data_IF_534287210693
#
_entry.id   IF_534287210693
#
_cell.length_a   1.000
_cell.length_b   1.000
_cell.length_c   1.000
_cell.angle_alpha   90.00
_cell.angle_beta   90.00
_cell.angle_gamma   90.00
#
_symmetry.space_group_name_H-M   'P 1'
#
loop_
_entity.id
_entity.type
_entity.pdbx_description
1 polymer ?
#
# COMPACT_ATOMS: atom_id res chain seq x y z
N UNK A 1 -17.79 -6.40 35.88
CA UNK A 1 -17.60 -7.17 34.90
C UNK A 1 -17.25 -8.11 34.07
N UNK A 2 -16.47 -7.99 33.34
CA UNK A 2 -16.41 -8.78 31.81
C UNK A 2 -16.72 -10.37 31.94
N UNK A 3 -17.73 -11.13 31.65
CA UNK A 3 -17.65 -12.27 31.49
C UNK A 3 -17.89 -13.13 30.46
N UNK A 4 -16.92 -14.15 30.40
CA UNK A 4 -16.50 -14.91 29.47
C UNK A 4 -14.92 -15.36 29.26
N UNK A 5 -14.99 -15.66 28.43
CA UNK A 5 -13.49 -16.93 28.64
C UNK A 5 -12.41 -16.09 29.01
N UNK A 6 -12.30 -15.09 27.97
CA UNK A 6 -11.39 -14.04 27.96
C UNK A 6 -10.89 -13.13 29.72
N UNK A 7 -11.83 -13.21 30.34
CA UNK A 7 -11.93 -12.67 31.38
C UNK A 7 -11.20 -13.72 32.37
N UNK A 8 -11.74 -15.31 32.55
CA UNK A 8 -11.34 -15.87 33.19
C UNK A 8 -9.94 -16.62 32.57
N UNK A 9 -9.60 -16.31 31.89
CA UNK A 9 -7.96 -16.08 31.21
C UNK A 9 -6.94 -15.58 31.66
N UNK A 10 -7.58 -13.87 31.92
CA UNK A 10 -6.68 -13.01 32.50
C UNK A 10 -6.63 -13.64 33.90
N UNK A 11 -7.50 -13.67 34.52
CA UNK A 11 -7.81 -14.13 36.25
C UNK A 11 -7.15 -15.49 36.03
N UNK A 12 -6.23 -16.11 35.26
CA UNK A 12 -5.75 -16.92 35.62
C UNK A 12 -3.99 -16.81 35.37
N UNK A 13 -4.30 -15.92 34.95
CA UNK A 13 -2.53 -15.03 34.71
C UNK A 13 -1.64 -15.33 36.06
N UNK A 14 -0.29 -15.63 35.93
CA UNK A 14 0.35 -15.86 37.29
C UNK A 14 0.34 -14.69 37.74
N UNK A 15 1.19 -14.16 38.96
CA UNK A 15 1.62 -12.75 39.38
C UNK A 15 3.09 -12.30 38.42
N UNK A 16 3.23 -13.13 38.13
CA UNK A 16 5.11 -12.79 37.10
C UNK A 16 4.44 -11.92 35.96
N UNK A 17 3.56 -12.75 35.42
CA UNK A 17 2.74 -12.10 34.11
C UNK A 17 2.13 -10.85 34.53
N UNK A 18 1.53 -11.14 35.13
CA UNK A 18 0.75 -9.48 35.95
C UNK A 18 1.65 -8.77 35.80
N UNK A 19 2.72 -8.59 36.38
CA UNK A 19 3.92 -7.55 36.70
C UNK A 19 4.45 -7.38 35.43
N UNK A 20 4.65 -8.11 34.43
CA UNK A 20 5.35 -8.11 33.45
C UNK A 20 4.37 -7.45 31.78
N UNK A 21 3.41 -8.22 32.03
CA UNK A 21 2.79 -7.52 30.88
C UNK A 21 1.38 -6.36 31.65
N UNK A 22 1.16 -5.82 30.58
CA UNK A 22 -0.39 -4.70 31.33
C UNK A 22 -1.41 -4.66 30.61
N UNK A 23 -1.79 -6.09 31.84
CA UNK A 23 -2.87 -6.42 31.65
C UNK A 23 -4.11 -5.28 30.85
N UNK A 24 -4.10 -4.80 31.61
CA UNK A 24 -5.44 -3.67 31.55
C UNK A 24 -5.43 -3.20 30.05
N UNK A 25 -4.06 -2.82 29.40
CA UNK A 25 -3.65 -2.53 28.01
C UNK A 25 -4.08 -3.36 26.83
N UNK A 26 -3.87 -4.98 27.32
CA UNK A 26 -4.14 -6.23 26.32
C UNK A 26 -5.34 -6.06 26.57
N UNK A 27 -6.35 -6.37 27.66
CA UNK A 27 -7.67 -5.90 27.66
C UNK A 27 -8.39 -4.93 26.78
N UNK A 28 -7.57 -3.71 26.65
CA UNK A 28 -8.13 -2.93 26.16
C UNK A 28 -8.20 -2.89 24.60
N UNK A 29 -6.45 -3.47 23.98
CA UNK A 29 -6.41 -3.44 22.61
C UNK A 29 -6.98 -4.98 21.97
N UNK A 30 -7.58 -5.67 22.87
CA UNK A 30 -8.38 -6.66 22.32
C UNK A 30 -9.62 -6.49 21.97
N UNK A 31 -10.22 -5.72 23.05
CA UNK A 31 -12.11 -4.91 22.91
C UNK A 31 -11.55 -4.26 21.66
N UNK A 32 -10.70 -3.31 21.22
CA UNK A 32 -10.81 -2.49 20.24
C UNK A 32 -10.31 -3.23 18.71
N UNK A 33 -9.44 -4.49 18.63
CA UNK A 33 -9.33 -5.21 17.41
C UNK A 33 -10.30 -5.82 17.63
N UNK A 34 -10.73 -6.83 17.98
CA UNK A 34 -11.93 -8.33 18.02
C UNK A 34 -12.25 -7.90 17.07
N UNK A 35 -13.23 -6.96 16.41
CA UNK A 35 -13.76 -7.16 15.21
C UNK A 35 -13.40 -7.53 13.84
N UNK A 36 -12.20 -7.19 14.10
CA UNK A 36 -10.99 -7.26 12.73
C UNK A 36 -10.19 -8.36 12.97
N UNK A 37 -9.77 -9.07 14.14
CA UNK A 37 -8.89 -10.21 14.17
C UNK A 37 -9.58 -11.34 13.73
N UNK A 38 -11.43 -11.45 14.98
CA UNK A 38 -12.36 -12.19 14.60
C UNK A 38 -12.96 -12.70 13.72
N UNK A 39 -13.86 -13.66 13.42
CA UNK A 39 -14.84 -14.22 12.85
C UNK A 39 -16.30 -14.34 14.21
N UNK A 40 -17.97 -14.21 12.97
CA UNK A 40 -18.57 -14.57 14.40
C UNK A 40 -18.40 -16.54 14.20
N UNK A 41 -19.74 -16.73 15.11
CA UNK A 41 -19.84 -17.99 15.21
C UNK A 41 -19.89 -19.11 14.19
N UNK A 42 -20.53 -18.57 13.36
CA UNK A 42 -21.24 -19.12 12.16
C UNK A 42 -20.32 -19.27 10.53
N UNK A 43 -19.28 -18.74 10.76
CA UNK A 43 -17.65 -18.34 10.15
C UNK A 43 -16.50 -18.86 10.19
N UNK A 44 -16.45 -20.01 11.37
CA UNK A 44 -15.42 -20.80 11.80
C UNK A 44 -14.81 -21.72 11.03
N UNK A 45 -13.45 -21.94 10.93
CA UNK A 45 -12.27 -22.78 10.20
C UNK A 45 -11.49 -23.15 10.71
N UNK A 46 -10.95 -24.24 11.42
CA UNK A 46 -10.00 -24.26 12.16
C UNK A 46 -9.66 -25.74 12.38
N UNK A 47 -8.59 -26.18 12.44
CA UNK A 47 -8.20 -27.50 12.33
C UNK A 47 -7.17 -27.88 13.17
N UNK A 48 -7.52 -28.98 14.13
CA UNK A 48 -6.75 -29.62 15.25
C UNK A 48 -6.11 -30.87 14.33
N UNK A 49 -5.09 -31.24 15.24
CA UNK A 49 -4.18 -32.00 14.45
C UNK A 49 -2.90 -32.62 15.69
N UNK A 50 -3.80 -34.11 16.28
CA UNK A 50 -3.02 -34.23 17.64
C UNK A 50 -2.32 -36.03 17.18
N UNK A 51 -1.17 -36.03 17.37
CA UNK A 51 -0.08 -36.92 16.97
C UNK A 51 -0.47 -37.40 18.43
N UNK A 52 0.25 -38.25 18.17
CA UNK A 52 0.29 -39.74 18.90
C UNK A 52 1.14 -41.01 19.08
N UNK A 53 1.58 -41.79 20.32
CA UNK A 53 2.58 -42.75 20.67
C UNK A 53 3.68 -41.79 20.35
N UNK A 54 4.56 -41.13 20.55
CA UNK A 54 6.21 -40.60 20.55
C UNK A 54 5.97 -40.24 19.14
N UNK A 55 4.51 -39.78 18.08
CA UNK A 55 5.14 -39.56 17.27
C UNK A 55 4.64 -40.69 15.90
N UNK A 56 4.19 -41.68 16.21
CA UNK A 56 3.85 -43.08 15.68
C UNK A 56 2.46 -42.43 14.03
N UNK A 57 2.01 -41.78 15.05
CA UNK A 57 0.77 -41.73 13.83
C UNK A 57 0.05 -40.34 14.12
N UNK A 58 -0.40 -39.61 13.61
CA UNK A 58 -1.27 -38.31 13.63
C UNK A 58 -2.69 -38.39 12.80
N UNK A 59 -3.92 -37.24 13.58
CA UNK A 59 -4.84 -37.26 13.62
C UNK A 59 -5.29 -35.91 13.19
N UNK A 60 -5.74 -35.88 12.09
CA UNK A 60 -6.83 -34.25 11.92
C UNK A 60 -7.87 -34.01 11.53
N UNK A 61 -8.39 -32.89 12.17
CA UNK A 61 -9.96 -33.03 11.61
C UNK A 61 -10.09 -31.30 11.67
N UNK A 62 -10.55 -31.00 10.47
CA UNK A 62 -11.27 -29.24 10.15
C UNK A 62 -12.89 -29.38 10.79
N UNK A 63 -12.57 -28.11 11.60
CA UNK A 63 -14.15 -27.76 12.50
C UNK A 63 -14.34 -26.58 11.74
N UNK A 64 -15.63 -26.65 11.29
CA UNK A 64 -16.39 -25.52 10.71
C UNK A 64 -17.85 -25.22 11.54
N UNK A 65 -18.08 -25.62 12.91
CA UNK A 65 -18.97 -25.41 13.79
C UNK A 65 -18.06 -25.13 14.95
N UNK A 66 -19.31 -23.96 15.55
CA UNK A 66 -18.97 -23.79 17.35
C UNK A 66 -19.13 -24.73 18.51
N UNK A 67 -19.78 -25.08 18.05
CA UNK A 67 -20.62 -26.51 18.87
C UNK A 67 -18.91 -27.65 19.61
N UNK A 68 -19.20 -27.83 17.76
CA UNK A 68 -18.14 -29.07 17.54
C UNK A 68 -16.73 -28.69 18.58
N UNK A 69 -16.32 -27.75 18.03
CA UNK A 69 -14.76 -27.28 18.38
C UNK A 69 -14.93 -26.97 19.90
N UNK A 70 -15.81 -26.13 20.38
CA UNK A 70 -15.92 -25.78 21.89
C UNK A 70 -15.42 -27.14 22.70
N UNK A 71 -16.46 -28.20 22.46
CA UNK A 71 -16.45 -29.81 22.92
C UNK A 71 -14.64 -30.00 23.17
N UNK A 72 -14.09 -30.21 22.05
CA UNK A 72 -12.96 -30.63 21.79
C UNK A 72 -11.73 -30.12 22.15
N UNK A 73 -11.87 -28.46 22.35
CA UNK A 73 -10.93 -27.56 23.37
C UNK A 73 -11.65 -27.10 25.11
N UNK A 74 -12.65 -27.98 25.17
CA UNK A 74 -12.74 -27.86 26.35
C UNK A 74 -12.89 -28.98 27.31
N UNK A 75 -12.68 -30.17 26.45
CA UNK A 75 -11.88 -31.62 26.45
C UNK A 75 -10.30 -31.30 26.47
N UNK A 76 -9.53 -32.53 28.10
CA UNK A 76 -8.29 -32.58 28.09
C UNK A 76 -7.85 -32.97 26.59
N UNK A 77 -6.34 -32.44 26.17
CA UNK A 77 -5.54 -33.22 25.16
C UNK A 77 -5.60 -34.75 25.70
N UNK A 78 -6.10 -35.93 24.68
CA UNK A 78 -6.01 -36.94 24.74
C UNK A 78 -4.94 -37.51 25.23
N UNK A 79 -4.96 -38.55 26.87
CA UNK A 79 -3.92 -38.61 27.19
C UNK A 79 -2.55 -39.77 26.47
N UNK A 80 -2.92 -40.17 25.32
CA UNK A 80 -1.84 -40.56 24.39
C UNK A 80 -1.35 -39.61 23.20
N UNK A 81 -1.71 -38.24 23.29
CA UNK A 81 -1.17 -37.38 22.57
C UNK A 81 -0.36 -36.66 23.06
N UNK A 82 0.67 -36.41 22.62
CA UNK A 82 2.01 -36.04 22.99
C UNK A 82 2.50 -34.45 22.16
N UNK A 83 1.58 -34.49 21.16
CA UNK A 83 1.73 -32.76 20.30
C UNK A 83 -0.06 -32.57 19.74
N UNK A 84 -0.45 -31.56 20.19
CA UNK A 84 -1.30 -31.24 19.56
C UNK A 84 -1.34 -29.69 18.75
N UNK A 85 -1.59 -29.82 17.39
CA UNK A 85 -1.49 -28.64 16.76
C UNK A 85 -2.68 -28.05 16.44
N UNK A 86 -2.65 -26.24 16.67
CA UNK A 86 -4.67 -25.86 15.79
C UNK A 86 -3.77 -25.01 15.20
N UNK A 87 -4.00 -25.01 13.98
CA UNK A 87 -4.45 -24.73 13.18
C UNK A 87 -5.36 -23.74 12.53
N UNK A 88 -5.29 -22.34 12.62
CA UNK A 88 -6.22 -21.13 12.84
C UNK A 88 -6.45 -20.73 11.38
N UNK A 89 -6.98 -20.59 10.08
CA UNK A 89 -6.71 -19.96 8.89
C UNK A 89 -7.64 -18.78 9.01
N UNK A 90 -7.22 -18.05 7.84
CA UNK A 90 -7.86 -16.89 7.13
C UNK A 90 -7.98 -16.76 5.67
N UNK A 91 -9.49 -16.20 5.41
CA UNK A 91 -9.73 -16.42 3.80
C UNK A 91 -8.61 -15.35 2.90
N UNK A 92 -7.64 -14.56 3.67
CA UNK A 92 -6.13 -13.42 3.08
C UNK A 92 -5.77 -12.84 4.48
N UNK A 93 -4.27 -12.53 3.97
CA UNK A 93 -3.45 -11.54 4.91
C UNK A 93 -3.96 -10.75 5.63
N UNK A 94 -5.08 -10.05 5.13
CA UNK A 94 -5.98 -8.86 5.84
C UNK A 94 -7.04 -9.24 6.39
N UNK A 95 -7.96 -10.56 6.29
CA UNK A 95 -8.79 -10.56 6.79
C UNK A 95 -8.97 -11.23 8.44
N UNK A 96 -10.02 -11.40 8.91
CA UNK A 96 -9.97 -11.95 10.33
C UNK A 96 -9.80 -13.40 10.35
N UNK A 97 -9.25 -13.88 11.42
CA UNK A 97 -8.94 -15.42 11.55
C UNK A 97 -10.16 -15.54 11.96
N UNK A 98 -9.84 -16.94 11.05
CA UNK A 98 -11.35 -18.00 11.02
C UNK A 98 -11.94 -18.73 12.96
N UNK A 99 -11.75 -18.06 13.73
CA UNK A 99 -11.69 -18.48 15.19
C UNK A 99 -12.96 -17.39 15.83
N UNK A 100 -13.96 -17.64 16.78
CA UNK A 100 -14.50 -16.82 17.21
C UNK A 100 -13.67 -15.96 18.79
N UNK A 101 -13.96 -14.73 18.83
CA UNK A 101 -13.45 -14.33 20.14
C UNK A 101 -13.74 -14.99 21.19
N UNK A 102 -14.73 -15.77 21.91
CA UNK A 102 -14.95 -16.66 22.54
C UNK A 102 -14.23 -17.73 22.65
N UNK A 103 -14.10 -18.58 21.23
CA UNK A 103 -12.99 -19.72 20.64
C UNK A 103 -11.59 -19.33 21.54
N UNK A 104 -11.48 -18.22 20.84
CA UNK A 104 -9.82 -18.46 20.88
C UNK A 104 -9.60 -17.50 22.60
N UNK A 105 -10.54 -17.08 23.30
CA UNK A 105 -10.24 -17.27 24.56
C UNK A 105 -10.20 -18.43 25.24
N UNK A 106 -10.60 -19.83 25.09
CA UNK A 106 -11.00 -21.22 25.28
C UNK A 106 -9.69 -21.96 25.24
N UNK A 107 -9.06 -21.21 23.79
CA UNK A 107 -7.45 -21.80 23.60
C UNK A 107 -6.54 -21.42 24.56
N UNK A 108 -6.24 -19.82 24.48
CA UNK A 108 -5.75 -19.20 25.82
C UNK A 108 -5.79 -19.75 27.29
N UNK A 109 -7.16 -19.83 27.61
CA UNK A 109 -7.37 -20.41 29.00
C UNK A 109 -6.54 -21.79 29.21
N UNK A 110 -7.44 -22.86 28.38
CA UNK A 110 -7.29 -24.34 28.09
C UNK A 110 -5.27 -24.67 27.96
N UNK A 111 -5.17 -23.94 27.45
CA UNK A 111 -3.87 -24.44 26.55
C UNK A 111 -2.74 -23.63 27.71
N UNK A 112 -3.56 -23.10 28.35
CA UNK A 112 -2.29 -21.91 29.45
C UNK A 112 -1.60 -20.91 28.75
N UNK A 113 -2.05 -20.43 27.72
CA UNK A 113 -0.82 -19.40 26.55
C UNK A 113 -0.45 -18.55 27.37
N UNK A 114 1.00 -17.92 26.73
CA UNK A 114 1.32 -16.91 27.53
C UNK A 114 0.91 -15.66 27.23
N UNK A 115 0.65 -14.52 27.94
CA UNK A 115 0.22 -13.15 26.95
C UNK A 115 0.76 -12.69 26.07
N UNK A 116 2.43 -12.79 25.93
CA UNK A 116 2.93 -11.99 25.29
C UNK A 116 2.31 -12.63 23.63
N UNK A 117 1.79 -13.47 23.22
CA UNK A 117 0.91 -14.09 21.84
C UNK A 117 0.01 -13.35 21.90
N UNK A 118 -0.34 -12.56 22.82
CA UNK A 118 -1.79 -11.70 21.91
C UNK A 118 -1.42 -10.61 21.35
N UNK A 119 -0.07 -10.00 21.21
CA UNK A 119 0.62 -9.35 20.24
C UNK A 119 0.66 -9.83 19.08
N UNK A 120 1.17 -10.89 19.07
CA UNK A 120 1.49 -12.00 17.27
C UNK A 120 0.02 -12.22 17.28
N UNK A 121 -1.35 -12.63 18.20
CA UNK A 121 -2.27 -12.51 17.86
C UNK A 121 -3.31 -11.50 16.93
N UNK A 122 -3.19 -10.44 18.05
CA UNK A 122 -3.58 -8.98 17.45
C UNK A 122 -3.09 -8.70 16.24
N UNK A 123 -1.89 -8.84 16.32
CA UNK A 123 -1.28 -8.34 14.67
C UNK A 123 -2.32 -8.60 13.53
N UNK A 124 -3.17 -9.45 12.97
CA UNK A 124 -4.49 -9.88 12.17
C UNK A 124 -5.02 -9.47 11.81
N UNK A 125 -5.88 -9.48 11.03
CA UNK A 125 -6.98 -8.44 10.45
C UNK A 125 -6.72 -6.80 10.12
N UNK A 126 -5.40 -6.77 9.33
CA UNK A 126 -5.11 -5.94 8.15
C UNK A 126 -4.17 -5.82 7.79
N UNK A 127 -3.87 -4.58 7.19
CA UNK A 127 -2.47 -5.25 5.81
C UNK A 127 -1.22 -4.50 6.90
N UNK A 128 -0.42 -5.24 6.34
CA UNK A 128 1.06 -4.93 7.36
C UNK A 128 2.00 -3.82 7.28
N UNK A 129 1.82 -2.70 7.96
CA UNK A 129 2.24 -1.38 8.07
C UNK A 129 4.07 -1.58 8.02
N UNK A 130 4.45 -0.55 7.13
CA UNK A 130 5.60 -0.85 7.37
C UNK A 130 6.86 -0.60 8.49
N UNK A 131 6.27 -0.16 8.86
CA UNK A 131 6.48 0.45 10.61
C UNK A 131 7.18 -0.98 11.29
N UNK A 132 5.88 -1.92 11.18
CA UNK A 132 6.02 -3.04 11.75
C UNK A 132 6.56 -4.39 10.97
N UNK A 133 7.03 -4.25 9.65
CA UNK A 133 7.70 -4.89 8.90
C UNK A 133 8.50 -6.03 9.16
N UNK A 134 9.53 -5.28 10.14
CA UNK A 134 10.55 -5.43 11.40
C UNK A 134 10.34 -6.24 12.60
N UNK A 135 8.68 -5.82 13.19
CA UNK A 135 8.39 -6.63 14.21
C UNK A 135 8.02 -8.60 14.09
N UNK A 136 8.90 -8.82 14.67
CA UNK A 136 8.13 -10.53 14.95
C UNK A 136 7.74 -11.04 16.39
N UNK A 137 7.50 -10.36 17.05
CA UNK A 137 7.17 -10.58 18.67
C UNK A 137 7.57 -11.23 19.01
N UNK A 138 8.92 -11.42 19.01
CA UNK A 138 9.44 -12.58 18.92
C UNK A 138 9.76 -13.18 20.79
N UNK A 139 9.49 -13.63 21.31
CA UNK A 139 9.61 -14.00 22.42
C UNK A 139 10.03 -15.65 22.78
N UNK A 140 10.97 -15.69 23.70
CA UNK A 140 11.39 -17.18 23.84
C UNK A 140 11.86 -17.32 25.52
N UNK A 141 11.26 -18.18 26.29
CA UNK A 141 11.18 -18.33 27.22
C UNK A 141 11.07 -19.56 27.90
N UNK A 142 12.55 -19.97 28.30
CA UNK A 142 12.88 -21.42 29.20
C UNK A 142 12.24 -21.10 30.77
N UNK A 143 11.19 -22.18 31.32
CA UNK A 143 11.13 -22.05 32.65
C UNK A 143 11.98 -23.20 33.63
N UNK A 144 12.40 -22.34 34.60
CA UNK A 144 13.47 -22.75 35.23
C UNK A 144 13.61 -24.28 35.94
N UNK A 145 12.24 -24.54 36.41
CA UNK A 145 11.60 -26.43 37.11
C UNK A 145 11.74 -27.27 35.90
N UNK A 146 10.88 -27.39 34.92
CA UNK A 146 10.45 -28.68 34.35
C UNK A 146 11.08 -28.75 32.81
N UNK A 147 12.41 -28.17 32.85
CA UNK A 147 12.42 -28.10 30.86
C UNK A 147 11.76 -27.46 29.98
N UNK A 148 10.64 -27.14 30.65
CA UNK A 148 9.66 -26.57 29.83
C UNK A 148 9.74 -25.40 29.60
N UNK A 149 9.08 -24.75 27.77
CA UNK A 149 9.50 -23.48 27.64
C UNK A 149 8.15 -22.92 26.83
N UNK A 150 8.30 -21.92 26.30
CA UNK A 150 7.55 -20.99 25.21
C UNK A 150 7.89 -20.50 24.17
N UNK A 151 7.31 -20.46 23.36
CA UNK A 151 7.87 -19.50 21.94
C UNK A 151 7.00 -18.66 21.35
N UNK A 152 6.85 -17.83 21.02
CA UNK A 152 5.53 -17.22 20.67
C UNK A 152 6.39 -16.32 19.17
N UNK A 153 6.26 -15.88 18.31
CA UNK A 153 6.32 -15.19 16.92
C UNK A 153 5.23 -15.10 16.10
N UNK A 154 5.61 -13.89 14.98
CA UNK A 154 5.45 -14.14 13.91
C UNK A 154 6.57 -13.73 12.59
N UNK A 155 6.24 -14.57 11.61
CA UNK A 155 7.25 -15.02 10.50
C UNK A 155 6.56 -13.79 9.02
N UNK A 156 7.37 -12.47 8.64
CA UNK A 156 7.21 -12.03 7.64
C UNK A 156 7.99 -12.47 6.47
N UNK A 157 6.80 -12.51 6.09
CA UNK A 157 7.97 -13.67 4.03
C UNK A 157 6.61 -12.96 2.77
N UNK A 158 6.55 -12.89 1.60
CA UNK A 158 6.89 -13.06 0.49
C UNK A 158 6.09 -14.28 -0.39
N UNK A 159 5.05 -14.61 -1.05
CA UNK A 159 4.38 -15.77 -1.43
C UNK A 159 3.88 -15.00 -2.67
N UNK A 160 4.22 -15.71 -3.68
CA UNK A 160 2.96 -15.44 -4.94
C UNK A 160 1.60 -15.96 -4.33
N UNK A 161 0.38 -15.06 -5.01
CA UNK A 161 -0.80 -14.95 -4.83
C UNK A 161 -1.30 -15.54 -5.97
N UNK A 162 -0.74 -15.97 -7.50
CA UNK A 162 -1.23 -16.28 -8.48
C UNK A 162 -2.51 -15.60 -8.87
N UNK A 163 -2.85 -14.49 -8.47
CA UNK A 163 -4.15 -13.34 -9.08
C UNK A 163 -3.46 -13.31 -10.54
N UNK A 164 -4.61 -12.54 -11.19
CA UNK A 164 -4.29 -11.90 -12.11
C UNK A 164 -4.07 -10.24 -11.99
N UNK A 165 -2.71 -9.98 -12.39
CA UNK A 165 -2.91 -8.52 -11.85
C UNK A 165 -1.47 -8.76 -12.14
N UNK A 166 -1.09 -7.09 -11.61
CA UNK A 166 0.36 -6.53 -12.28
C UNK A 166 1.68 -6.73 -11.33
N UNK A 167 0.71 -7.48 -10.11
CA UNK A 167 2.26 -8.18 -8.79
C UNK A 167 1.55 -9.35 -8.63
N UNK A 168 2.03 -9.96 -8.68
CA UNK A 168 2.00 -11.45 -8.53
C UNK A 168 2.59 -11.87 -7.22
N UNK A 169 3.25 -10.75 -6.39
CA UNK A 169 3.67 -11.10 -5.16
C UNK A 169 2.43 -10.61 -4.06
N UNK A 170 2.32 -11.50 -2.70
CA UNK A 170 1.89 -11.24 -1.57
C UNK A 170 2.78 -10.96 -0.15
N UNK A 171 2.97 -9.86 0.48
CA UNK A 171 3.95 -9.51 1.83
C UNK A 171 2.61 -10.13 2.50
N UNK A 172 3.10 -11.26 3.41
CA UNK A 172 1.88 -12.02 4.43
C UNK A 172 2.70 -12.37 5.77
N UNK A 173 2.17 -12.92 6.50
CA UNK A 173 2.57 -13.49 7.72
C UNK A 173 1.78 -14.49 8.22
N UNK A 174 2.68 -15.27 9.23
CA UNK A 174 2.04 -16.60 9.71
C UNK A 174 2.84 -15.99 11.30
N UNK A 175 1.60 -16.65 11.95
CA UNK A 175 2.01 -15.98 13.65
C UNK A 175 2.28 -17.95 14.38
N UNK A 176 2.90 -17.86 15.27
CA UNK A 176 3.49 -18.92 15.57
C UNK A 176 3.44 -19.14 17.59
N UNK A 177 2.81 -19.68 17.96
CA UNK A 177 2.97 -20.27 19.25
C UNK A 177 3.38 -21.85 19.40
N UNK A 178 4.37 -22.23 20.31
CA UNK A 178 4.72 -23.48 21.01
C UNK A 178 5.12 -23.20 22.45
N UNK A 179 4.49 -24.24 23.13
CA UNK A 179 4.61 -24.54 24.51
C UNK A 179 4.77 -26.03 24.11
N UNK A 180 6.26 -25.58 25.45
CA UNK A 180 6.65 -27.86 25.42
C UNK A 180 6.86 -27.50 26.91
N UNK A 181 6.00 -28.81 27.52
CA UNK A 181 6.23 -29.54 28.71
C UNK A 181 6.95 -30.52 28.76
N UNK A 182 7.30 -31.54 29.59
CA UNK A 182 7.74 -33.23 29.60
C UNK A 182 6.90 -33.91 29.14
N UNK A 183 5.73 -33.39 29.43
CA UNK A 183 4.32 -34.35 28.73
C UNK A 183 3.77 -34.35 27.65
N UNK A 184 3.96 -33.31 26.71
CA UNK A 184 2.97 -32.90 26.07
C UNK A 184 3.86 -31.60 25.15
N UNK A 185 3.58 -31.03 23.79
CA UNK A 185 3.84 -29.75 23.36
C UNK A 185 2.18 -29.15 22.71
N UNK A 186 2.66 -28.26 22.60
CA UNK A 186 0.96 -27.61 22.58
C UNK A 186 1.64 -26.14 21.30
N UNK A 187 0.93 -26.61 20.11
CA UNK A 187 1.53 -25.60 18.85
C UNK A 187 -0.07 -25.00 18.55
N UNK A 188 0.17 -23.43 17.93
CA UNK A 188 -0.62 -22.58 17.56
C UNK A 188 -0.36 -22.00 16.59
N UNK A 189 -0.90 -22.36 14.70
CA UNK A 189 -0.37 -21.66 14.14
C UNK A 189 -1.35 -21.02 13.33
N UNK A 190 -1.23 -19.72 13.56
CA UNK A 190 -2.03 -18.70 12.52
C UNK A 190 -1.48 -18.55 10.53
N UNK A 191 -2.57 -19.15 9.78
CA UNK A 191 -2.32 -19.01 8.72
C UNK A 191 -3.09 -18.20 7.63
N UNK A 192 -2.52 -17.29 7.23
CA UNK A 192 -2.37 -16.00 6.10
C UNK A 192 -3.48 -16.26 5.07
N UNK A 193 -3.74 -17.58 4.63
CA UNK A 193 -4.78 -18.04 3.36
C UNK A 193 -5.22 -19.41 3.86
N UNK A 194 -6.21 -20.16 4.04
CA UNK A 194 -6.07 -21.34 3.81
C UNK A 194 -6.04 -22.40 2.99
N UNK A 195 -5.12 -22.50 1.76
CA UNK A 195 -4.09 -23.20 1.29
C UNK A 195 -2.77 -22.77 1.54
N UNK A 196 -2.79 -22.70 2.93
CA UNK A 196 -0.77 -22.16 3.21
C UNK A 196 0.11 -23.27 2.91
N UNK A 197 0.79 -22.70 2.32
CA UNK A 197 1.91 -23.71 2.15
C UNK A 197 2.86 -24.96 2.71
N UNK A 198 2.69 -24.07 4.26
CA UNK A 198 3.30 -24.60 5.20
C UNK A 198 2.20 -25.45 5.91
N UNK A 199 1.01 -25.37 5.99
CA UNK A 199 0.26 -26.40 6.36
C UNK A 199 -0.26 -27.47 5.39
N UNK A 200 0.24 -27.66 4.06
CA UNK A 200 0.25 -28.34 3.19
C UNK A 200 1.89 -29.50 3.43
N UNK A 201 2.90 -28.56 3.85
CA UNK A 201 4.10 -29.16 3.67
C UNK A 201 4.14 -30.04 5.13
N UNK A 202 3.50 -29.45 6.24
CA UNK A 202 3.08 -29.71 7.79
C UNK A 202 2.49 -31.34 7.91
N UNK A 203 1.31 -31.42 6.88
CA UNK A 203 0.26 -32.46 7.01
C UNK A 203 1.06 -33.53 5.60
N UNK A 204 2.04 -33.44 4.96
CA UNK A 204 2.93 -34.56 3.97
C UNK A 204 4.13 -35.00 4.89
N UNK A 205 4.27 -33.96 6.13
CA UNK A 205 5.85 -34.30 7.01
C UNK A 205 4.91 -35.17 8.17
N UNK A 206 3.03 -34.87 8.31
CA UNK A 206 2.62 -36.11 9.23
C UNK A 206 2.44 -36.88 8.92
N UNK A 207 2.14 -37.56 7.12
CA UNK A 207 2.15 -38.60 6.85
C UNK A 207 0.48 -38.71 6.41
N UNK A 208 -0.14 -37.43 6.14
CA UNK A 208 -1.63 -36.93 6.03
C UNK A 208 -1.59 -36.24 4.24
N UNK A 209 -2.57 -36.66 3.87
CA UNK A 209 -2.90 -36.18 2.46
C UNK A 209 -3.74 -35.42 2.72
N UNK A 210 -3.48 -33.93 2.54
CA UNK A 210 -4.31 -32.72 2.50
C UNK A 210 -5.50 -33.35 1.42
N UNK A 211 -5.95 -33.69 1.80
CA UNK A 211 -7.49 -33.84 1.42
C UNK A 211 -8.85 -32.89 1.84
N UNK A 212 -9.31 -32.01 1.28
CA UNK A 212 -10.57 -31.03 2.18
C UNK A 212 -11.67 -31.55 2.30
N UNK A 213 -11.83 -33.09 1.82
CA UNK A 213 -13.47 -33.50 2.27
C UNK A 213 -13.37 -35.32 2.63
N UNK A 214 -12.18 -35.56 3.37
CA UNK A 214 -11.56 -37.37 3.22
C UNK A 214 -11.70 -37.71 5.09
N UNK A 215 -12.98 -38.49 5.15
CA UNK A 215 -13.39 -39.04 6.10
C UNK A 215 -12.48 -40.30 6.06
N UNK A 216 -11.28 -40.41 5.66
CA UNK A 216 -10.92 -41.63 5.44
C UNK A 216 -9.12 -41.74 6.24
N UNK A 217 -9.78 -42.97 7.32
CA UNK A 217 -8.44 -43.31 8.25
C UNK A 217 -7.81 -44.28 7.59
N UNK A 218 -7.00 -43.93 6.24
CA UNK A 218 -6.06 -44.57 5.36
C UNK A 218 -4.45 -44.54 5.94
N UNK A 219 -4.51 -45.37 7.00
CA UNK A 219 -3.01 -45.61 7.47
C UNK A 219 -1.69 -45.90 6.48
N UNK A 220 -1.53 -44.69 5.69
CA UNK A 220 0.28 -45.38 5.24
C UNK A 220 1.21 -45.19 5.64
N UNK A 221 1.51 -46.64 6.14
CA UNK A 221 2.75 -46.80 6.88
C UNK A 221 4.10 -46.65 5.60
N UNK A 222 4.65 -45.16 5.96
CA UNK A 222 6.30 -45.60 5.71
C UNK A 222 7.08 -44.12 6.13
N UNK A 223 8.21 -44.54 6.61
CA UNK A 223 9.27 -43.07 7.32
C UNK A 223 8.20 -42.76 8.33
N UNK A 224 8.70 -42.96 9.66
CA UNK A 224 8.54 -41.79 10.87
C UNK A 224 9.39 -40.96 10.51
N UNK A 225 8.64 -39.58 10.06
CA UNK A 225 9.26 -38.20 9.92
C UNK A 225 9.96 -37.72 10.99
N UNK A 226 10.82 -36.67 11.05
CA UNK A 226 11.90 -36.14 12.57
C UNK A 226 10.90 -35.50 13.13
N UNK A 227 9.79 -34.27 12.61
CA UNK A 227 9.24 -33.42 12.83
C UNK A 227 7.47 -34.14 14.41
N UNK A 228 7.49 -35.24 13.97
CA UNK A 228 6.79 -36.12 14.93
C UNK A 228 8.08 -36.93 16.59
N UNK A 229 8.92 -36.50 15.85
CA UNK A 229 9.95 -36.88 17.28
C UNK A 229 10.49 -35.61 17.75
N UNK A 230 10.23 -34.23 17.13
CA UNK A 230 10.79 -33.45 17.55
C UNK A 230 10.13 -32.40 17.19
N UNK A 231 9.02 -31.27 17.97
CA UNK A 231 8.02 -30.65 17.68
C UNK A 231 8.63 -29.24 17.51
N UNK A 232 10.11 -28.99 17.89
CA UNK A 232 10.66 -27.58 17.81
C UNK A 232 11.08 -27.68 16.55
N UNK A 233 11.28 -29.11 15.55
CA UNK A 233 11.74 -29.03 13.97
C UNK A 233 10.61 -28.16 13.50
N UNK A 234 9.58 -27.74 13.52
CA UNK A 234 8.55 -27.36 13.10
C UNK A 234 8.87 -25.40 12.71
N UNK A 235 10.21 -25.21 13.51
CA UNK A 235 10.70 -23.87 13.69
C UNK A 235 11.29 -23.62 12.38
N UNK A 236 12.20 -24.82 12.06
CA UNK A 236 13.02 -24.93 11.23
C UNK A 236 12.36 -25.08 9.96
N UNK A 237 10.59 -25.96 9.78
CA UNK A 237 10.16 -26.00 8.77
C UNK A 237 9.75 -24.74 8.23
N UNK A 238 9.05 -24.27 9.36
CA UNK A 238 8.40 -22.38 8.62
C UNK A 238 9.77 -21.34 8.24
N UNK A 239 10.89 -22.14 8.47
CA UNK A 239 11.79 -20.66 8.10
C UNK A 239 12.38 -21.37 6.84
N UNK A 240 11.98 -22.83 6.26
CA UNK A 240 12.48 -23.38 5.21
C UNK A 240 11.65 -23.36 4.15
N UNK A 241 10.22 -22.74 4.48
CA UNK A 241 9.11 -22.79 3.78
C UNK A 241 9.24 -21.66 2.60
N UNK A 242 9.68 -20.51 3.46
CA UNK A 242 8.98 -19.15 2.87
C UNK A 242 10.48 -18.37 2.91
N UNK A 243 11.24 -18.73 3.68
CA UNK A 243 13.09 -17.89 3.09
C UNK A 243 13.56 -18.20 1.84
N UNK A 244 12.91 -19.62 1.22
CA UNK A 244 13.30 -19.25 -0.86
C UNK A 244 12.71 -18.28 -1.55
N UNK A 245 11.39 -17.73 -1.19
CA UNK A 245 10.97 -16.55 -1.79
C UNK A 245 11.22 -15.61 -2.04
N UNK A 246 12.31 -14.76 -1.37
CA UNK A 246 12.67 -13.26 -0.86
C UNK A 246 13.72 -13.43 -1.77
N UNK A 247 14.36 -14.32 -2.61
CA UNK A 247 15.80 -14.37 -3.85
C UNK A 247 14.33 -14.46 -4.96
N UNK A 248 13.15 -14.32 -5.36
CA UNK A 248 12.57 -14.63 -6.41
C UNK A 248 11.62 -12.67 -6.47
N UNK A 249 11.51 -12.88 -5.05
CA UNK A 249 10.90 -11.36 -5.55
C UNK A 249 11.63 -10.29 -5.59
N UNK A 250 13.58 -10.79 -4.71
CA UNK A 250 14.21 -9.06 -5.09
C UNK A 250 14.57 -8.99 -6.63
N UNK A 251 14.81 -10.74 -7.41
CA UNK A 251 14.85 -10.63 -8.77
C UNK A 251 13.58 -9.75 -9.41
N UNK A 252 12.34 -10.21 -8.84
CA UNK A 252 11.63 -9.53 -9.93
C UNK A 252 11.23 -7.96 -9.44
N UNK A 253 11.79 -7.18 -8.06
CA UNK A 253 12.25 -6.27 -8.06
C UNK A 253 13.21 -5.35 -9.06
N UNK A 254 14.36 -6.08 -8.65
CA UNK A 254 15.30 -6.09 -10.21
C UNK A 254 15.07 -5.57 -11.05
N UNK A 255 13.64 -6.85 -11.97
CA UNK A 255 13.66 -7.19 -13.37
C UNK A 255 12.72 -5.61 -13.29
N UNK A 256 11.82 -5.37 -12.33
CA UNK A 256 10.93 -4.20 -12.71
C UNK A 256 11.53 -2.65 -12.41
N UNK A 257 12.93 -2.57 -12.03
CA UNK A 257 14.04 -1.41 -11.44
C UNK A 257 14.40 -1.09 -13.03
N UNK A 258 14.77 -2.06 -13.45
CA UNK A 258 16.27 -1.79 -15.00
C UNK A 258 15.52 -1.19 -16.10
N UNK A 259 14.20 -1.14 -16.33
CA UNK A 259 13.52 -0.63 -17.60
C UNK A 259 13.49 1.15 -16.97
N UNK A 260 13.35 1.62 -16.13
CA UNK A 260 13.26 2.74 -15.39
C UNK A 260 14.63 3.56 -15.31
N UNK A 261 15.77 2.41 -14.72
CA UNK A 261 16.85 3.02 -14.43
C UNK A 261 17.68 3.33 -16.54
N UNK A 262 17.25 2.45 -16.90
CA UNK A 262 17.58 2.45 -18.52
C UNK A 262 17.12 4.08 -19.07
N UNK A 263 16.02 3.94 -18.85
CA UNK A 263 15.15 5.14 -19.28
C UNK A 263 15.46 6.50 -19.11
N UNK A 264 16.12 6.31 -17.51
CA UNK A 264 16.55 7.44 -16.99
C UNK A 264 17.87 7.91 -17.22
N UNK A 265 18.64 7.51 -17.89
CA UNK A 265 20.16 7.55 -18.16
C UNK A 265 19.74 8.21 -19.74
N UNK A 266 18.73 7.37 -20.81
CA UNK A 266 18.84 7.91 -21.71
C UNK A 266 17.70 9.13 -21.81
N UNK A 267 17.33 9.93 -21.16
CA UNK A 267 16.52 11.19 -21.19
C UNK A 267 17.12 12.46 -21.24
N UNK A 268 16.39 13.17 -21.95
CA UNK A 268 16.91 14.25 -22.32
C UNK A 268 15.60 15.40 -21.17
N UNK A 269 15.71 16.73 -21.30
CA UNK A 269 15.09 17.23 -20.82
C UNK A 269 13.59 17.67 -21.67
N UNK A 270 13.76 17.97 -22.91
CA UNK A 270 13.19 18.33 -24.22
C UNK A 270 11.72 17.37 -24.57
N UNK A 271 12.22 15.98 -24.27
CA UNK A 271 11.42 14.89 -24.36
C UNK A 271 10.51 13.83 -23.88
N UNK A 272 11.07 15.28 -21.75
CA UNK A 272 9.86 14.61 -21.22
C UNK A 272 8.46 14.79 -21.63
N UNK A 273 7.30 14.31 -21.25
CA UNK A 273 6.13 14.38 -20.75
C UNK A 273 5.78 14.07 -19.36
N UNK A 274 5.24 15.38 -18.93
CA UNK A 274 5.05 15.41 -17.60
C UNK A 274 4.09 14.62 -16.92
N UNK A 275 3.08 13.94 -17.38
CA UNK A 275 2.38 12.88 -17.16
C UNK A 275 2.83 10.89 -17.23
N UNK A 276 3.87 10.97 -17.84
CA UNK A 276 4.80 9.60 -17.82
C UNK A 276 5.63 9.74 -16.94
N UNK A 277 6.52 10.73 -17.01
CA UNK A 277 7.28 10.96 -16.20
C UNK A 277 7.32 11.38 -14.16
N UNK A 278 5.52 11.49 -14.02
CA UNK A 278 4.97 11.51 -12.92
C UNK A 278 4.63 10.06 -12.51
N UNK A 279 4.04 9.15 -13.51
CA UNK A 279 3.88 7.36 -13.40
C UNK A 279 5.22 7.01 -13.54
N UNK A 280 6.40 7.24 -13.42
CA UNK A 280 7.54 6.37 -13.73
C UNK A 280 8.27 7.06 -12.36
N UNK A 281 8.07 7.98 -11.61
CA UNK A 281 8.45 8.77 -9.87
C UNK A 281 7.72 8.06 -9.35
N UNK A 282 5.81 7.96 -9.36
CA UNK A 282 5.18 7.15 -8.65
C UNK A 282 5.93 5.58 -8.38
N UNK A 283 6.35 4.87 -9.59
CA UNK A 283 6.80 3.36 -9.92
C UNK A 283 8.00 3.30 -9.40
N UNK A 284 8.88 4.59 -9.06
CA UNK A 284 10.33 4.28 -8.59
C UNK A 284 9.90 4.28 -7.35
N UNK A 285 9.41 5.19 -6.55
CA UNK A 285 9.10 5.16 -4.76
C UNK A 285 8.02 4.18 -4.50
N UNK A 286 6.74 3.59 -5.44
CA UNK A 286 6.89 2.15 -4.74
C UNK A 286 7.61 0.64 -4.71
N UNK A 287 8.71 0.98 -5.71
CA UNK A 287 9.64 0.31 -5.75
C UNK A 287 11.07 0.04 -4.77
N UNK A 288 10.79 1.74 -4.52
CA UNK A 288 12.17 2.01 -3.34
C UNK A 288 10.99 1.41 -1.56
N UNK A 289 9.73 1.56 -1.45
CA UNK A 289 9.07 0.86 -0.59
C UNK A 289 9.00 -0.36 -0.45
N UNK A 290 9.04 -1.15 -1.61
CA UNK A 290 8.95 -2.66 -1.63
C UNK A 290 10.03 -3.47 -1.22
N UNK A 291 11.55 -2.26 -1.55
CA UNK A 291 12.18 -3.22 -1.03
C UNK A 291 13.22 -2.84 0.28
N UNK A 292 12.25 -1.63 1.03
CA UNK A 292 12.49 -1.23 2.36
C UNK A 292 11.61 -2.30 3.27
N UNK A 293 10.71 -2.43 2.85
CA UNK A 293 9.71 -3.40 3.13
C UNK A 293 10.06 -4.68 3.42
N UNK A 294 10.77 -5.16 2.39
CA UNK A 294 11.75 -6.46 2.23
C UNK A 294 12.90 -6.67 2.76
N UNK A 295 13.60 -5.65 3.07
CA UNK A 295 14.77 -5.37 3.91
C UNK A 295 14.12 -5.44 5.30
N UNK A 296 12.84 -4.94 5.74
CA UNK A 296 12.45 -4.60 7.20
C UNK A 296 12.20 -6.27 7.29
N UNK A 297 11.93 -6.96 7.00
CA UNK A 297 11.08 -8.15 7.13
C UNK A 297 12.38 -9.26 7.36
N UNK A 298 13.26 -9.47 6.38
CA UNK A 298 14.47 -9.88 6.35
C UNK A 298 15.13 -9.65 7.47
N UNK A 299 15.47 -8.54 8.33
CA UNK A 299 16.03 -8.21 9.20
C UNK A 299 15.42 -8.62 10.60
N UNK A 300 14.10 -8.37 10.51
CA UNK A 300 13.26 -9.05 11.43
C UNK A 300 13.54 -10.32 11.48
N UNK A 301 13.27 -11.30 10.37
CA UNK A 301 13.51 -12.22 10.71
C UNK A 301 14.74 -12.41 11.20
N UNK A 302 15.89 -12.37 10.48
CA UNK A 302 17.50 -12.39 11.22
C UNK A 302 17.34 -12.35 12.31
N UNK A 303 17.02 -10.76 13.14
CA UNK A 303 16.84 -11.08 14.51
C UNK A 303 15.69 -12.67 15.34
N UNK A 304 14.90 -12.61 14.64
CA UNK A 304 14.07 -14.12 14.82
C UNK A 304 15.08 -15.22 15.14
N UNK A 305 15.75 -15.41 13.86
CA UNK A 305 16.87 -16.81 13.84
C UNK A 305 17.68 -16.30 15.11
N UNK A 306 18.44 -15.63 15.33
CA UNK A 306 19.33 -15.00 16.08
C UNK A 306 18.62 -15.24 17.75
N UNK A 307 17.48 -14.94 17.83
CA UNK A 307 16.77 -15.42 19.00
C UNK A 307 16.97 -16.91 19.05
N UNK A 308 16.02 -17.65 18.37
CA UNK A 308 15.86 -18.51 17.82
C UNK A 308 17.09 -20.30 18.07
N UNK A 309 18.40 -19.50 17.48
CA UNK A 309 19.21 -20.38 17.05
C UNK A 309 20.11 -21.10 18.60
N UNK A 310 19.49 -20.67 19.78
CA UNK A 310 20.21 -21.12 20.89
C UNK A 310 19.30 -22.62 21.85
N UNK A 311 18.28 -21.89 21.20
CA UNK A 311 17.13 -23.30 21.75
C UNK A 311 17.07 -24.31 20.68
N UNK A 312 17.28 -24.02 18.81
CA UNK A 312 16.78 -24.46 18.26
C UNK A 312 17.87 -24.35 17.09
N UNK A 313 19.15 -25.59 17.02
CA UNK A 313 20.00 -25.43 16.27
C UNK A 313 19.56 -25.46 14.50
N UNK A 314 19.09 -25.98 14.18
CA UNK A 314 17.83 -26.93 12.96
C UNK A 314 17.76 -24.79 12.24
N UNK A 315 17.73 -23.91 13.26
CA UNK A 315 17.44 -22.13 12.80
C UNK A 315 18.74 -21.90 12.09
N UNK A 316 19.86 -21.81 12.56
CA UNK A 316 21.23 -21.59 12.16
C UNK A 316 21.51 -21.49 10.31
N UNK A 317 20.81 -22.73 9.89
CA UNK A 317 21.01 -22.57 8.11
C UNK A 317 20.47 -21.55 7.38
N UNK A 318 19.76 -20.91 8.06
CA UNK A 318 18.63 -19.86 7.75
C UNK A 318 19.67 -18.27 7.78
N UNK A 319 20.39 -18.26 8.38
CA UNK A 319 21.19 -17.18 8.86
C UNK A 319 21.72 -16.28 7.76
N UNK A 320 22.55 -17.05 7.02
CA UNK A 320 23.75 -16.61 6.08
C UNK A 320 22.56 -16.27 4.59
N UNK A 321 21.55 -17.07 4.12
CA UNK A 321 20.57 -16.80 2.94
C UNK A 321 19.56 -15.04 3.54
N UNK A 322 19.14 -15.12 4.58
CA UNK A 322 18.76 -14.21 5.20
C UNK A 322 19.42 -12.67 5.32
N UNK A 323 20.80 -13.05 5.54
CA UNK A 323 21.78 -11.62 5.60
C UNK A 323 21.91 -11.02 4.17
N UNK A 324 22.32 -12.28 3.20
CA UNK A 324 22.73 -12.46 1.44
C UNK A 324 21.32 -11.24 1.23
N UNK A 325 19.66 -11.47 1.65
CA UNK A 325 18.68 -10.72 1.24
C UNK A 325 18.73 -9.34 1.43
N UNK A 326 18.97 -9.01 3.14
CA UNK A 326 19.72 -7.51 3.23
C UNK A 326 20.71 -7.15 1.83
N UNK A 327 21.34 -7.59 2.28
CA UNK A 327 22.48 -7.40 1.22
C UNK A 327 22.21 -6.91 0.20
N UNK A 328 21.34 -7.78 -0.65
CA UNK A 328 20.75 -7.27 -2.17
C UNK A 328 19.87 -6.68 -2.11
N UNK A 329 19.19 -6.04 -0.56
CA UNK A 329 18.20 -4.75 -0.50
C UNK A 329 19.12 -3.63 -0.99
N UNK A 330 20.09 -3.94 0.14
CA UNK A 330 21.38 -2.70 0.52
C UNK A 330 21.87 -2.22 -0.67
N UNK A 331 22.15 -3.44 -1.76
CA UNK A 331 22.38 -2.86 -3.29
C UNK A 331 21.43 -2.08 -3.91
N UNK A 332 19.56 -2.70 -3.98
CA UNK A 332 18.90 -2.03 -5.23
C UNK A 332 18.98 -0.91 -4.54
N UNK A 333 18.62 -0.82 -3.01
CA UNK A 333 17.50 0.59 -2.25
C UNK A 333 18.65 1.94 -3.17
N UNK A 334 19.99 2.34 -2.99
CA UNK A 334 20.46 3.59 -3.42
C UNK A 334 20.39 3.53 -4.76
N UNK A 335 20.11 2.66 -5.56
CA UNK A 335 20.17 2.48 -7.36
C UNK A 335 18.89 3.02 -7.38
N UNK A 336 17.67 2.51 -6.72
CA UNK A 336 16.40 2.91 -6.89
C UNK A 336 16.30 4.33 -6.77
N UNK A 337 16.68 5.06 -5.12
CA UNK A 337 17.02 6.28 -5.21
C UNK A 337 17.86 7.24 -6.02
N UNK A 338 18.79 6.54 -6.06
CA UNK A 338 19.70 7.59 -7.65
C UNK A 338 18.49 8.00 -9.02
N UNK A 339 18.09 6.69 -9.58
CA UNK A 339 17.21 6.79 -10.45
C UNK A 339 16.35 7.78 -10.46
N UNK A 340 15.67 7.81 -9.27
CA UNK A 340 14.08 8.31 -8.43
C UNK A 340 14.59 10.16 -8.62
N UNK A 341 15.60 10.55 -8.10
CA UNK A 341 16.55 11.36 -8.16
C UNK A 341 16.73 12.24 -9.31
N UNK A 342 17.56 11.37 -10.02
CA UNK A 342 18.09 11.94 -11.74
C UNK A 342 17.06 12.15 -12.14
N UNK A 343 15.51 11.37 -12.55
CA UNK A 343 14.59 11.80 -13.08
C UNK A 343 13.65 12.56 -12.41
N UNK A 344 13.57 13.49 -11.19
CA UNK A 344 13.07 14.43 -10.37
C UNK A 344 14.08 15.57 -11.09
N UNK A 345 14.91 15.47 -11.06
CA UNK A 345 15.83 16.44 -11.22
C UNK A 345 16.47 16.82 -13.18
N UNK A 346 16.06 16.13 -14.26
CA UNK A 346 15.74 16.45 -15.25
C UNK A 346 13.65 17.05 -15.50
N UNK A 347 12.97 16.24 -15.05
CA UNK A 347 11.70 17.08 -14.84
C UNK A 347 11.86 17.93 -14.64
N UNK A 348 12.52 18.97 -13.17
CA UNK A 348 12.88 20.44 -12.62
C UNK A 348 13.45 21.08 -14.05
N UNK A 349 14.16 20.36 -14.46
CA UNK A 349 15.18 20.55 -15.49
C UNK A 349 13.89 21.10 -16.69
N UNK A 350 13.49 20.37 -17.30
CA UNK A 350 12.16 20.41 -18.30
C UNK A 350 11.01 21.64 -18.08
N UNK A 351 10.92 21.53 -16.80
CA UNK A 351 9.53 22.68 -16.08
C UNK A 351 10.40 24.39 -15.98
N UNK A 352 11.84 24.34 -15.86
CA UNK A 352 12.41 25.14 -15.92
C UNK A 352 12.50 25.92 -17.40
N UNK A 353 12.93 24.86 -18.65
CA UNK A 353 13.35 25.33 -19.69
C UNK A 353 11.74 26.00 -20.59
N UNK A 354 10.49 25.01 -20.16
CA UNK A 354 9.76 25.24 -20.90
C UNK A 354 9.19 27.19 -20.39
N UNK A 355 9.62 26.99 -19.21
CA UNK A 355 9.07 28.32 -18.66
C UNK A 355 9.98 29.30 -18.99
N UNK A 356 11.01 29.01 -19.29
CA UNK A 356 11.95 30.28 -20.02
C UNK A 356 11.55 30.45 -21.57
N UNK A 357 10.91 29.25 -22.10
CA UNK A 357 10.43 29.52 -23.95
C UNK A 357 9.52 30.20 -23.40
N UNK A 358 8.16 29.63 -22.85
CA UNK A 358 7.05 30.60 -22.88
C UNK A 358 7.39 32.55 -22.79
N UNK A 359 8.40 32.26 -21.33
CA UNK A 359 8.75 33.84 -21.55
C UNK A 359 9.46 34.70 -22.06
N UNK A 360 10.09 33.88 -23.27
CA UNK A 360 10.65 34.26 -24.40
C UNK A 360 9.48 34.64 -25.40
N UNK A 361 8.13 33.36 -25.95
CA UNK A 361 7.64 33.72 -26.48
C UNK A 361 6.40 35.06 -26.19
N UNK A 362 5.91 35.08 -24.83
CA UNK A 362 5.59 36.39 -24.27
C UNK A 362 6.26 37.74 -24.57
N UNK A 363 7.64 37.77 -24.53
CA UNK A 363 8.46 38.92 -24.79
C UNK A 363 8.46 39.17 -26.13
N UNK A 364 8.48 38.43 -27.19
CA UNK A 364 7.74 39.05 -28.43
C UNK A 364 6.77 39.24 -28.94
N UNK A 365 5.93 38.01 -28.53
CA UNK A 365 4.42 39.32 -28.41
C UNK A 365 4.33 40.44 -27.97
N UNK A 366 4.38 40.71 -26.56
CA UNK A 366 4.94 41.77 -26.28
C UNK A 366 5.60 43.12 -27.06
N UNK A 367 6.73 42.33 -27.16
CA UNK A 367 7.63 43.53 -28.21
C UNK A 367 6.75 43.78 -29.50
N UNK A 368 5.89 42.59 -30.28
CA UNK A 368 5.01 42.59 -31.58
C UNK A 368 3.52 43.83 -31.22
N UNK A 369 3.29 44.01 -29.96
CA UNK A 369 2.18 44.34 -29.84
C UNK A 369 2.46 45.67 -29.43
N UNK A 370 3.48 45.84 -28.77
CA UNK A 370 3.77 47.55 -29.22
C UNK A 370 4.09 48.27 -30.18
N UNK A 371 4.54 46.93 -30.97
CA UNK A 371 4.98 47.78 -32.59
C UNK A 371 3.85 47.91 -33.07
N UNK A 372 2.82 47.50 -33.52
CA UNK A 372 1.14 47.40 -33.70
C UNK A 372 0.57 48.36 -33.08
N UNK A 373 0.56 48.63 -31.81
CA UNK A 373 -0.21 50.14 -30.94
C UNK A 373 0.62 51.09 -31.36
N UNK A 374 2.06 51.56 -31.72
CA UNK A 374 2.29 51.91 -32.22
C UNK A 374 1.74 52.78 -33.80
N UNK A 375 1.75 51.55 -34.77
CA UNK A 375 1.34 52.29 -35.83
C UNK A 375 -0.11 52.46 -35.77
N UNK A 376 -0.84 52.27 -35.19
CA UNK A 376 -2.43 52.29 -34.81
C UNK A 376 -2.04 53.87 -34.20
N UNK A 377 -1.48 53.88 -33.12
CA UNK A 377 -1.45 55.46 -32.67
C UNK A 377 -0.91 56.42 -33.70
N UNK A 378 -0.02 56.06 -34.43
CA UNK A 378 0.14 56.67 -35.83
C UNK A 378 -0.92 56.90 -37.02
N UNK A 379 -1.76 55.61 -37.39
CA UNK A 379 -2.80 56.25 -38.13
C UNK A 379 -4.21 56.67 -37.79
N UNK A 380 -3.86 57.07 -35.97
CA UNK A 380 -4.98 57.34 -35.37
C UNK A 380 -5.08 58.66 -35.53
N UNK A 381 -3.61 59.27 -35.38
CA UNK A 381 -3.49 60.45 -35.80
C UNK A 381 -3.26 61.09 -37.02
N UNK A 382 -2.97 60.56 -38.03
CA UNK A 382 -3.16 60.58 -39.44
C UNK A 382 -3.96 61.11 -39.61
N UNK A 383 -5.56 60.14 -39.57
CA UNK A 383 -6.59 60.24 -39.56
C UNK A 383 -7.46 60.97 -38.49
N UNK A 384 -6.70 61.91 -37.85
CA UNK A 384 -7.13 63.04 -36.74
C UNK A 384 -6.68 63.98 -37.65
N UNK A 385 -5.51 64.02 -38.14
CA UNK A 385 -5.17 65.27 -39.03
C UNK A 385 -5.91 65.53 -40.28
N UNK A 386 -6.34 64.24 -41.14
CA UNK A 386 -6.75 64.46 -42.03
C UNK A 386 -8.60 64.95 -41.48
N UNK A 387 -8.75 64.17 -40.91
CA UNK A 387 -9.95 64.86 -40.35
C UNK A 387 -9.96 66.76 -40.41
N UNK A 388 -9.00 66.92 -39.70
CA UNK A 388 -8.85 68.66 -39.51
C UNK A 388 -8.56 69.35 -40.98
N UNK A 389 -7.89 68.64 -41.63
CA UNK A 389 -7.42 68.73 -43.34
C UNK A 389 -8.94 69.32 -44.01
N UNK A 390 -9.39 68.09 -43.90
CA UNK A 390 -11.13 67.93 -44.48
C UNK A 390 -11.85 69.08 -44.11
N UNK A 391 -11.99 69.31 -42.61
CA UNK A 391 -13.15 70.69 -41.74
C UNK A 391 -12.27 71.82 -42.64
N UNK A 392 -11.00 72.05 -42.58
CA UNK A 392 -10.48 73.65 -43.21
C UNK A 392 -11.18 73.54 -44.49
N UNK A 393 -10.76 72.76 -45.48
CA UNK A 393 -11.33 72.73 -46.82
C UNK A 393 -12.80 72.78 -47.24
N UNK A 394 -13.85 72.51 -46.12
CA UNK A 394 -15.22 72.05 -45.82
C UNK A 394 -15.50 73.75 -45.67
N UNK A 395 -14.69 74.28 -44.58
CA UNK A 395 -14.66 75.81 -43.84
C UNK A 395 -14.72 76.78 -45.16
N UNK A 396 -13.33 76.77 -45.46
CA UNK A 396 -13.41 77.39 -46.95
C UNK A 396 -13.77 77.48 -47.67
N UNK A 397 -14.24 76.19 -48.02
CA UNK A 397 -15.69 76.21 -49.33
C UNK A 397 -16.80 76.51 -49.38
N UNK A 398 -16.85 76.46 -47.74
CA UNK A 398 -18.40 77.43 -47.64
C UNK A 398 -18.59 78.64 -47.46
N UNK A 399 -17.50 79.36 -46.45
CA UNK A 399 -16.99 80.57 -46.68
C UNK A 399 -16.90 80.97 -48.06
N UNK A 400 -16.16 80.68 -49.05
CA UNK A 400 -16.30 81.36 -50.59
C UNK A 400 -17.18 80.90 -51.57
N UNK A 401 -17.42 79.57 -51.59
CA UNK A 401 -18.39 79.34 -52.62
C UNK A 401 -19.54 80.09 -52.97
N UNK A 402 -19.72 80.75 -51.48
CA UNK A 402 -21.50 81.86 -51.86
C UNK A 402 -20.32 83.23 -51.87
N UNK A 403 -19.64 83.52 -51.24
CA UNK A 403 -18.80 84.82 -51.92
C UNK A 403 -18.29 84.92 -53.57
N UNK A 404 -18.07 83.61 -54.17
CA UNK A 404 -17.92 83.64 -55.79
C UNK A 404 -18.91 83.61 -56.70
N UNK A 405 -20.39 83.21 -55.63
CA UNK A 405 -21.59 83.26 -56.37
C UNK A 405 -22.29 84.91 -56.73
N UNK A 406 -21.78 85.53 -56.07
CA UNK A 406 -21.91 87.16 -55.55
C UNK A 406 -21.24 87.72 -56.24
N UNK A 407 -19.73 87.40 -56.51
CA UNK A 407 -18.71 88.31 -57.32
C UNK A 407 -18.80 87.82 -59.34
N UNK A 408 -19.25 86.43 -59.25
CA UNK A 408 -19.70 86.31 -60.38
C UNK A 408 -20.80 86.68 -61.20
N UNK A 409 -21.82 87.40 -60.50
CA UNK A 409 -23.23 87.89 -60.66
C UNK A 409 -23.31 89.52 -60.73
N UNK A 410 -21.81 90.13 -60.42
CA UNK A 410 -22.05 91.66 -60.62
C UNK A 410 -21.58 92.32 -61.55
N UNK A 411 -20.78 91.68 -62.44
CA UNK A 411 -20.54 91.97 -63.80
C UNK A 411 -21.43 92.18 -64.99
N UNK A 412 -22.59 90.99 -64.47
CA UNK A 412 -23.07 90.13 -65.89
C UNK A 412 -24.93 90.67 -66.07
N UNK A 413 -25.13 92.15 -65.45
CA UNK A 413 -26.66 92.11 -66.11
C UNK A 413 -26.81 93.50 -66.15
N UNK A 414 -26.83 93.91 -67.24
CA UNK A 414 -27.11 95.45 -67.81
C UNK A 414 -28.16 96.10 -67.19
N UNK A 415 -28.65 97.64 -67.58
CA UNK A 415 -29.10 98.38 -68.22
C UNK A 415 -30.77 97.71 -68.44
N UNK A 416 -31.64 97.56 -68.21
CA UNK A 416 -32.92 97.61 -69.24
C UNK A 416 -34.16 98.08 -68.73
N UNK A 417 -34.86 99.07 -69.02
CA UNK A 417 -36.51 99.79 -69.03
C UNK A 417 -36.65 100.52 -67.99
N UNK A 418 -37.38 101.39 -68.35
CA UNK A 418 -38.19 102.55 -67.51
C UNK A 418 -39.13 103.06 -69.21
N UNK A 419 -40.29 103.50 -68.59
CA UNK A 419 -41.42 104.48 -67.86
C UNK A 419 -42.55 103.97 -68.32
N UNK A 420 -43.21 103.50 -67.76
CA UNK A 420 -44.87 102.93 -67.54
C UNK A 420 -45.94 103.02 -66.64
N UNK A 421 -46.64 104.43 -66.02
CA UNK A 421 -48.16 104.60 -65.00
C UNK A 421 -49.22 103.24 -66.30
N UNK A 422 -50.18 102.83 -65.03
CA UNK A 422 -51.01 103.75 -63.73
C UNK A 422 -51.90 102.44 -63.13
N UNK A 423 -52.07 102.90 -61.97
CA UNK A 423 -53.38 102.67 -61.43
C UNK A 423 -53.56 101.14 -61.23
N UNK A 424 -54.33 100.92 -59.91
CA UNK A 424 -55.06 99.88 -59.69
C UNK A 424 -55.43 99.04 -58.47
N UNK A 425 -54.92 99.26 -57.39
CA UNK A 425 -56.26 99.18 -55.91
C UNK A 425 -56.17 97.88 -55.26
N UNK A 426 -55.91 97.82 -54.45
CA UNK A 426 -56.26 96.26 -52.95
C UNK A 426 -55.73 95.06 -53.13
N UNK A 427 -56.15 94.23 -51.73
CA UNK A 427 -55.80 94.63 -50.67
C UNK A 427 -55.97 92.85 -49.75
N UNK A 428 -54.99 93.22 -48.73
CA UNK A 428 -55.10 91.91 -47.60
C UNK A 428 -55.74 90.16 -47.66
N UNK A 429 -54.49 89.76 -46.86
CA UNK A 429 -54.85 88.84 -46.23
C UNK A 429 -54.87 87.78 -46.73
N UNK A 430 -54.60 86.32 -46.09
CA UNK A 430 -54.46 86.06 -45.14
C UNK A 430 -53.10 85.17 -44.48
#
# INVERSE_FOLDING_TARGET
MATGPWAEYFASLTQNQRKNENVRDMMKRLRDRSKSVFVSNDAISVRITDVYQDGEWAQTTLYNKSEEITLVLENDIPVTSDTRIISIYSENSIMPLMISEDLMGIVMLKHHVHPSFLSVLLSFGEDMHISEAASTHAMVSHMDTDASFYVSYQLHYVEENHREGPNPWSFRRTGIYHHHTPKRDVIILLHPNETSVLDVRLLELLGLKPSINSRSSDQSNHSVNSLLRNPASLHSLVMSTFSGNWRWFLRHLGYRFEPYNDRAFGMTPEKLTPQESFNHLVTLRNLNDWVNKARASCEGTLDLVLRLKDSFHECNEHEPRIRSYIQSCDGLTPRVRNTTDLLGFTLNLHNQLETAKIDRELRDITEQLQLVTSELKDLQRDNIDDSAAVKIITFISAVYLPGSFIVVRLPLSLNALNVGTDSGGRAFMA
#
